data_IF_344123537968
#
_entry.id   IF_344123537968
#
_cell.length_a   1.000
_cell.length_b   1.000
_cell.length_c   1.000
_cell.angle_alpha   90.00
_cell.angle_beta   90.00
_cell.angle_gamma   90.00
#
_symmetry.space_group_name_H-M   'P 1'
#
loop_
_entity.id
_entity.type
_entity.pdbx_description
1 polymer ?
#
# COMPACT_ATOMS: atom_id res chain seq x y z
N UNK A 1 -61.72 37.15 -31.29
CA UNK A 1 -59.95 36.90 -31.10
C UNK A 1 -59.56 36.47 -29.92
N UNK A 2 -58.86 35.47 -29.71
CA UNK A 2 -58.25 34.85 -28.87
C UNK A 2 -57.24 34.39 -28.71
N UNK A 3 -55.61 34.86 -28.87
CA UNK A 3 -54.51 33.97 -29.15
C UNK A 3 -54.08 33.43 -27.82
N UNK A 4 -54.16 32.11 -27.84
CA UNK A 4 -53.93 31.30 -26.43
C UNK A 4 -52.39 31.14 -26.73
N UNK A 5 -51.38 32.11 -25.88
CA UNK A 5 -50.24 31.85 -25.64
C UNK A 5 -49.81 30.65 -25.04
N UNK A 6 -49.42 29.67 -25.84
CA UNK A 6 -49.35 28.41 -25.07
C UNK A 6 -47.43 28.89 -25.13
N UNK A 7 -47.06 28.89 -23.68
CA UNK A 7 -45.47 29.21 -23.04
C UNK A 7 -45.32 27.66 -23.18
N UNK A 8 -44.52 27.17 -23.83
CA UNK A 8 -43.65 26.03 -23.92
C UNK A 8 -42.85 26.42 -22.56
N UNK A 9 -42.56 25.76 -21.14
CA UNK A 9 -42.04 25.42 -20.08
C UNK A 9 -41.66 24.31 -20.48
N UNK A 10 -39.47 24.68 -21.16
CA UNK A 10 -38.56 23.55 -21.04
C UNK A 10 -38.41 23.89 -20.08
N UNK A 11 -38.35 22.46 -19.55
CA UNK A 11 -37.91 22.41 -18.19
C UNK A 11 -36.28 21.87 -18.41
N UNK A 12 -35.51 23.03 -18.29
CA UNK A 12 -33.72 22.76 -18.79
C UNK A 12 -33.81 21.90 -17.27
N UNK A 13 -33.80 20.33 -17.64
CA UNK A 13 -32.63 18.96 -16.64
C UNK A 13 -31.25 19.81 -16.85
N UNK A 14 -30.77 20.41 -16.02
CA UNK A 14 -30.13 20.41 -15.59
C UNK A 14 -28.97 19.31 -15.21
N UNK A 15 -28.55 17.93 -16.01
CA UNK A 15 -28.46 16.36 -15.59
C UNK A 15 -26.94 17.66 -14.87
N UNK A 16 -26.93 17.05 -13.88
CA UNK A 16 -25.48 17.65 -12.91
C UNK A 16 -24.46 16.17 -13.11
N UNK A 17 -24.31 16.03 -14.31
CA UNK A 17 -22.81 15.19 -14.95
C UNK A 17 -22.07 15.63 -13.67
N UNK A 18 -22.18 14.84 -13.07
CA UNK A 18 -21.02 14.52 -11.91
C UNK A 18 -20.01 14.05 -12.75
N UNK A 19 -18.79 14.91 -12.59
CA UNK A 19 -17.17 14.63 -13.09
C UNK A 19 -17.08 13.18 -13.03
N UNK A 20 -17.17 12.01 -13.29
CA UNK A 20 -16.75 10.59 -13.06
C UNK A 20 -15.18 10.65 -12.76
N UNK A 21 -15.05 11.11 -11.42
CA UNK A 21 -13.39 10.96 -10.82
C UNK A 21 -12.46 9.99 -11.65
N UNK A 22 -11.46 10.59 -12.16
CA UNK A 22 -10.12 9.15 -12.17
C UNK A 22 -10.09 8.47 -11.10
N UNK A 23 -10.07 6.84 -11.55
CA UNK A 23 -10.03 6.34 -10.38
C UNK A 23 -8.30 5.86 -10.39
N UNK A 24 -8.09 6.20 -9.05
CA UNK A 24 -6.70 6.27 -8.62
C UNK A 24 -6.60 5.80 -7.36
N UNK A 25 -5.70 4.74 -6.88
CA UNK A 25 -4.89 4.11 -6.12
C UNK A 25 -3.79 4.50 -5.68
N UNK A 26 -3.43 4.80 -4.26
CA UNK A 26 -1.95 4.94 -4.18
C UNK A 26 -1.76 4.27 -2.59
N UNK A 27 -0.59 3.79 -2.76
CA UNK A 27 -0.10 3.57 -1.50
C UNK A 27 1.09 3.62 -1.21
N UNK A 28 1.55 4.18 0.20
CA UNK A 28 3.10 3.99 0.48
C UNK A 28 3.60 3.39 1.68
N UNK A 29 4.60 2.69 1.90
CA UNK A 29 4.98 2.34 3.41
C UNK A 29 6.02 2.64 4.12
N UNK A 30 6.77 3.50 4.94
CA UNK A 30 8.03 3.77 4.92
C UNK A 30 8.32 3.56 6.67
N UNK A 31 9.72 2.92 7.00
CA UNK A 31 10.51 2.73 8.08
C UNK A 31 11.48 2.83 8.49
N UNK A 32 11.45 4.59 9.30
CA UNK A 32 12.36 4.98 9.88
C UNK A 32 13.14 4.25 10.08
N UNK A 33 14.59 3.75 9.85
CA UNK A 33 15.54 3.26 10.05
C UNK A 33 17.17 4.20 10.79
N UNK A 34 16.80 5.37 10.95
CA UNK A 34 17.44 6.35 11.85
C UNK A 34 16.67 6.11 12.98
N UNK A 35 15.40 5.67 13.48
CA UNK A 35 14.98 5.68 14.44
C UNK A 35 14.64 4.27 15.22
N UNK A 36 15.74 3.12 14.63
CA UNK A 36 15.56 1.72 15.31
C UNK A 36 16.55 1.77 16.47
N UNK A 37 15.76 1.00 17.11
CA UNK A 37 16.63 0.95 18.45
C UNK A 37 16.29 -0.45 19.06
N UNK A 38 17.35 -0.95 19.76
CA UNK A 38 17.46 -2.33 20.10
C UNK A 38 17.53 -2.02 21.70
N UNK A 39 16.47 -2.26 22.97
CA UNK A 39 16.93 -2.30 24.24
C UNK A 39 16.93 -3.50 24.85
N UNK A 40 18.01 -3.59 25.71
CA UNK A 40 18.41 -5.09 26.41
C UNK A 40 17.99 -4.97 27.55
N UNK A 41 17.17 -6.36 28.11
CA UNK A 41 16.40 -6.20 29.75
C UNK A 41 17.18 -7.91 29.97
N UNK A 42 17.63 -7.24 31.12
CA UNK A 42 18.41 -8.80 31.85
C UNK A 42 17.31 -9.09 31.98
N UNK A 43 17.38 -11.05 32.20
CA UNK A 43 16.49 -11.96 33.34
C UNK A 43 17.14 -12.41 33.77
N UNK A 44 17.14 -12.13 35.09
CA UNK A 44 18.16 -12.94 35.95
C UNK A 44 20.04 -12.76 36.24
N UNK A 45 21.05 -13.59 36.25
CA UNK A 45 21.80 -13.03 36.58
C UNK A 45 22.86 -12.13 35.46
N UNK A 46 23.45 -11.41 35.96
CA UNK A 46 24.64 -10.16 34.43
C UNK A 46 25.37 -11.53 34.27
N UNK A 47 25.57 -11.01 32.74
CA UNK A 47 25.43 -9.69 32.05
C UNK A 47 24.03 -9.55 31.41
N UNK A 48 23.58 -8.42 30.80
CA UNK A 48 22.04 -8.22 29.99
C UNK A 48 22.33 -8.90 29.01
N UNK A 49 21.56 -9.51 28.25
CA UNK A 49 22.08 -9.88 26.72
C UNK A 49 22.74 -8.56 25.85
N UNK A 50 23.37 -9.28 25.02
CA UNK A 50 24.10 -8.17 23.85
C UNK A 50 24.00 -8.94 22.69
N UNK A 51 24.09 -8.49 21.66
CA UNK A 51 23.96 -9.00 20.05
C UNK A 51 24.99 -8.97 19.67
N UNK A 52 25.59 -9.90 18.42
CA UNK A 52 26.53 -9.14 16.86
C UNK A 52 25.94 -9.54 15.57
N UNK A 53 25.87 -8.48 15.37
CA UNK A 53 24.79 -8.62 13.93
C UNK A 53 25.99 -9.30 12.96
N UNK A 54 25.27 -10.17 12.13
CA UNK A 54 25.97 -10.96 10.80
C UNK A 54 25.32 -11.22 9.41
N UNK A 55 25.34 -11.07 8.55
CA UNK A 55 24.97 -11.19 7.10
C UNK A 55 23.65 -10.55 6.60
N UNK A 56 24.11 -9.21 6.69
CA UNK A 56 23.45 -8.00 6.88
C UNK A 56 22.96 -8.02 5.15
N UNK A 57 21.99 -7.71 4.81
CA UNK A 57 21.15 -7.34 3.48
C UNK A 57 20.16 -6.75 3.60
N UNK A 58 19.86 -5.64 2.21
CA UNK A 58 18.77 -5.07 1.61
C UNK A 58 18.69 -5.72 0.34
N UNK A 59 17.01 -5.65 0.21
CA UNK A 59 16.71 -6.01 -1.30
C UNK A 59 15.37 -5.22 -1.73
N UNK A 60 15.39 -4.88 -2.82
CA UNK A 60 14.19 -4.20 -3.18
C UNK A 60 13.57 -4.79 -4.54
N UNK A 61 11.75 -4.58 -4.62
CA UNK A 61 11.49 -5.26 -5.52
C UNK A 61 9.96 -3.57 -5.98
N UNK A 62 9.90 -4.04 -7.05
CA UNK A 62 8.75 -3.03 -7.63
C UNK A 62 8.38 -3.55 -8.90
N UNK A 63 7.15 -4.21 -8.79
CA UNK A 63 6.07 -4.54 -10.51
C UNK A 63 5.05 -3.83 -10.35
N UNK A 64 4.49 -3.98 -11.62
CA UNK A 64 3.64 -3.54 -12.45
C UNK A 64 2.76 -4.55 -13.10
N UNK A 65 1.68 -5.02 -13.39
CA UNK A 65 1.17 -6.09 -13.96
C UNK A 65 0.13 -5.71 -15.71
N UNK A 66 0.20 -4.01 -15.87
CA UNK A 66 -0.45 -3.74 -17.10
C UNK A 66 0.28 -2.44 -16.98
N UNK A 67 1.23 -2.24 -17.94
CA UNK A 67 1.95 -3.58 -18.83
C UNK A 67 2.90 -3.87 -17.72
N UNK A 68 3.37 -5.12 -17.69
CA UNK A 68 4.10 -5.55 -17.10
C UNK A 68 5.65 -5.13 -17.23
N UNK A 69 6.43 -5.16 -16.15
CA UNK A 69 7.62 -4.42 -15.87
C UNK A 69 7.73 -5.11 -14.19
N UNK A 70 8.88 -5.50 -14.03
CA UNK A 70 9.41 -6.05 -12.83
C UNK A 70 10.86 -5.68 -12.95
N UNK A 71 11.18 -4.84 -11.35
CA UNK A 71 12.54 -4.57 -11.19
C UNK A 71 13.39 -5.02 -9.47
N UNK A 72 13.97 -5.52 -9.51
CA UNK A 72 14.65 -6.17 -8.15
C UNK A 72 16.13 -5.76 -7.93
N UNK A 73 16.34 -5.46 -6.73
CA UNK A 73 18.09 -5.16 -6.46
C UNK A 73 18.63 -5.24 -5.31
N UNK A 74 19.72 -6.03 -4.70
CA UNK A 74 20.80 -6.94 -3.84
C UNK A 74 21.16 -6.25 -3.22
N UNK A 75 21.44 -5.76 -1.92
CA UNK A 75 23.14 -5.50 -1.34
C UNK A 75 23.41 -6.85 -0.13
N UNK A 76 24.36 -6.77 -0.24
CA UNK A 76 24.69 -7.91 1.10
C UNK A 76 25.19 -6.84 2.20
N UNK A 77 24.72 -5.16 2.71
CA UNK A 77 25.03 -4.86 3.71
C UNK A 77 23.45 -3.94 3.96
N UNK A 78 23.93 -2.91 4.94
CA UNK A 78 23.01 -1.98 5.20
C UNK A 78 22.96 -0.37 5.05
N UNK A 79 24.17 -0.49 4.05
CA UNK A 79 24.94 0.58 3.79
C UNK A 79 24.73 1.68 2.42
N UNK A 80 24.83 0.42 1.71
CA UNK A 80 24.73 0.52 0.49
C UNK A 80 23.11 1.34 -0.32
N UNK A 81 22.39 2.34 -0.85
CA UNK A 81 21.54 2.54 -1.41
C UNK A 81 21.57 1.29 -2.03
N UNK A 82 19.93 1.18 -2.18
CA UNK A 82 18.85 0.24 -3.64
C UNK A 82 17.85 1.23 -3.87
N UNK A 83 17.76 1.98 -5.20
CA UNK A 83 16.22 1.67 -5.72
C UNK A 83 16.08 1.68 -6.75
N UNK A 84 14.97 0.83 -6.77
CA UNK A 84 13.87 0.29 -8.13
C UNK A 84 12.82 1.34 -8.57
N UNK A 85 12.49 0.97 -9.60
CA UNK A 85 10.69 1.52 -10.28
C UNK A 85 10.67 0.66 -11.48
N UNK A 86 9.53 0.47 -11.17
CA UNK A 86 8.63 -0.74 -12.60
C UNK A 86 7.78 0.82 -12.83
N UNK A 87 7.72 1.12 -14.41
CA UNK A 87 6.89 2.47 -14.63
C UNK A 87 6.71 2.45 -16.09
N UNK A 88 6.21 1.13 -16.55
CA UNK A 88 5.85 1.05 -18.35
C UNK A 88 5.02 2.29 -18.98
N UNK A 89 4.01 2.47 -18.42
CA UNK A 89 3.28 3.79 -18.71
C UNK A 89 2.68 5.29 -18.21
N UNK A 90 3.68 5.25 -16.90
CA UNK A 90 3.45 6.33 -16.52
C UNK A 90 2.07 6.41 -15.72
N UNK A 91 1.01 5.62 -15.83
CA UNK A 91 -0.64 5.32 -15.46
C UNK A 91 -0.18 4.24 -14.27
N UNK A 92 0.42 3.23 -13.93
CA UNK A 92 0.69 2.08 -13.01
C UNK A 92 2.30 2.39 -13.12
N UNK A 93 2.82 3.02 -11.48
CA UNK A 93 3.72 2.80 -11.20
C UNK A 93 4.43 2.01 -9.67
N UNK A 94 5.45 1.74 -9.47
CA UNK A 94 5.46 0.82 -8.11
C UNK A 94 7.57 1.25 -8.45
N UNK A 95 7.64 2.10 -6.79
CA UNK A 95 8.97 2.08 -6.59
C UNK A 95 9.11 1.39 -5.52
N UNK A 96 10.24 0.90 -5.04
CA UNK A 96 11.19 0.50 -3.54
C UNK A 96 12.52 1.04 -3.56
N UNK A 97 12.73 1.49 -2.08
CA UNK A 97 14.20 2.26 -2.11
C UNK A 97 14.51 1.32 -0.34
N UNK A 98 15.66 1.63 -0.23
CA UNK A 98 16.74 1.11 0.69
C UNK A 98 17.84 1.75 0.90
N UNK A 99 17.93 2.86 1.89
CA UNK A 99 19.24 3.25 2.57
C UNK A 99 19.12 3.48 3.97
N UNK A 100 20.42 3.80 4.36
CA UNK A 100 20.97 4.14 6.09
C UNK A 100 19.82 4.34 6.73
N UNK A 101 19.08 5.41 6.66
CA UNK A 101 17.74 6.02 6.91
C UNK A 101 16.14 5.28 6.75
N UNK A 102 16.21 4.93 6.00
CA UNK A 102 14.82 4.66 5.10
C UNK A 102 14.49 3.57 4.60
N UNK A 103 13.76 2.67 4.90
CA UNK A 103 12.97 1.62 3.97
C UNK A 103 11.70 2.20 3.07
N UNK A 104 11.30 2.12 1.91
CA UNK A 104 9.88 2.90 1.27
C UNK A 104 9.74 2.14 0.19
N UNK A 105 8.56 1.61 0.32
CA UNK A 105 7.31 1.19 -0.75
C UNK A 105 6.48 2.36 -1.02
N UNK A 106 6.72 2.59 -2.12
CA UNK A 106 5.41 3.06 -2.64
C UNK A 106 4.59 2.47 -3.89
N UNK A 107 3.71 2.76 -4.71
CA UNK A 107 2.91 2.29 -5.50
C UNK A 107 1.84 3.39 -5.73
N UNK A 108 1.37 3.44 -7.24
CA UNK A 108 0.16 4.46 -7.74
C UNK A 108 -0.38 3.40 -9.11
N UNK A 109 -1.79 3.42 -9.22
CA UNK A 109 -2.00 3.16 -10.05
C UNK A 109 -3.44 3.81 -10.39
N UNK A 110 -3.56 4.34 -11.53
CA UNK A 110 -4.95 4.91 -12.16
C UNK A 110 -5.20 3.95 -13.75
N UNK A 111 -4.55 3.09 -14.24
CA UNK A 111 -4.69 2.29 -15.41
C UNK A 111 -6.59 1.53 -15.05
N UNK A 112 -7.34 1.68 -15.74
CA UNK A 112 -8.21 1.88 -15.54
C UNK A 112 -8.56 0.40 -16.58
N UNK A 113 -7.35 -1.00 -16.73
CA UNK A 113 -7.51 -1.60 -17.30
C UNK A 113 -7.74 -2.70 -15.65
N UNK A 114 -9.08 -4.12 -15.64
CA UNK A 114 -9.44 -4.86 -14.87
C UNK A 114 -8.24 -5.80 -13.87
N UNK A 115 -6.89 -5.74 -14.93
CA UNK A 115 -5.72 -6.24 -14.34
C UNK A 115 -4.80 -5.57 -14.08
N UNK A 116 -5.24 -3.99 -14.31
CA UNK A 116 -3.89 -3.19 -13.72
C UNK A 116 -3.51 -3.63 -11.91
N UNK A 117 -2.29 -3.72 -11.61
CA UNK A 117 -1.64 -3.86 -10.00
C UNK A 117 -0.78 -3.43 -10.24
N UNK A 118 0.07 -2.28 -8.92
CA UNK A 118 1.37 -2.14 -8.73
C UNK A 118 1.69 -2.58 -7.29
N UNK A 119 2.87 -3.31 -7.02
CA UNK A 119 3.62 -3.61 -5.78
C UNK A 119 5.11 -3.60 -5.45
N UNK A 120 4.80 -2.87 -4.46
CA UNK A 120 6.73 -2.77 -4.31
C UNK A 120 7.33 -3.29 -2.94
N UNK A 121 8.24 -3.84 -2.38
CA UNK A 121 8.50 -4.09 -1.53
C UNK A 121 9.74 -3.67 -1.03
N UNK A 122 10.61 -3.17 0.31
CA UNK A 122 11.85 -2.68 0.24
C UNK A 122 12.11 -3.74 1.68
N UNK A 123 13.15 -3.99 2.01
CA UNK A 123 13.73 -5.45 3.00
C UNK A 123 15.04 -4.48 3.49
N UNK A 124 15.19 -4.58 5.48
CA UNK A 124 16.24 -5.15 5.50
C UNK A 124 16.33 -6.23 6.43
N UNK A 125 17.01 -7.02 6.23
CA UNK A 125 17.92 -8.49 6.86
C UNK A 125 18.71 -8.65 7.52
N UNK A 126 19.10 -9.52 8.57
CA UNK A 126 20.27 -9.87 9.01
C UNK A 126 20.27 -10.99 10.37
N UNK A 127 21.73 -11.86 10.64
CA UNK A 127 21.18 -12.43 11.36
C UNK A 127 21.85 -11.80 12.33
N UNK A 128 21.93 -12.07 13.86
CA UNK A 128 22.32 -11.93 15.01
C UNK A 128 22.84 -13.26 16.14
N UNK A 129 23.77 -12.76 16.95
CA UNK A 129 24.01 -13.80 17.88
C UNK A 129 24.00 -13.42 18.96
N UNK A 130 23.37 -13.90 20.04
CA UNK A 130 23.01 -13.29 21.49
C UNK A 130 24.00 -13.86 22.32
N UNK A 131 24.73 -13.15 22.87
CA UNK A 131 25.72 -13.40 24.88
C UNK A 131 24.81 -12.43 25.68
N UNK A 132 24.54 -13.54 27.26
CA UNK A 132 23.53 -13.65 27.66
C UNK A 132 22.14 -13.71 27.51
N UNK A 133 21.67 -13.66 28.80
CA UNK A 133 20.13 -14.14 28.55
C UNK A 133 18.57 -13.23 28.92
N UNK A 134 17.68 -12.89 28.59
CA UNK A 134 16.84 -12.02 28.53
C UNK A 134 16.13 -11.51 27.50
N UNK A 135 15.70 -10.39 27.46
CA UNK A 135 14.37 -9.86 26.35
C UNK A 135 15.45 -8.77 25.49
N UNK A 136 15.39 -9.00 24.28
CA UNK A 136 15.14 -7.98 23.18
C UNK A 136 13.87 -7.24 23.52
N UNK A 137 13.83 -6.00 22.73
CA UNK A 137 12.78 -4.97 22.66
C UNK A 137 13.30 -4.31 21.29
N UNK A 138 12.95 -4.44 20.24
CA UNK A 138 13.02 -3.93 18.58
C UNK A 138 12.19 -2.47 18.90
N UNK A 139 12.41 -1.44 18.23
CA UNK A 139 11.75 -0.85 17.86
C UNK A 139 11.96 0.17 16.76
N UNK A 140 11.05 0.62 15.76
CA UNK A 140 11.32 1.41 14.94
C UNK A 140 10.08 2.35 14.70
N UNK A 141 10.08 3.60 14.11
CA UNK A 141 9.23 4.92 13.46
C UNK A 141 8.59 4.02 12.30
N UNK A 142 7.66 4.06 12.19
CA UNK A 142 6.96 3.68 10.60
C UNK A 142 5.81 4.88 10.18
N UNK A 143 5.37 4.79 8.75
CA UNK A 143 4.70 5.74 8.63
C UNK A 143 4.06 4.74 7.18
N UNK A 144 2.60 4.61 7.43
CA UNK A 144 1.61 4.19 5.81
C UNK A 144 0.73 5.15 5.91
N UNK A 145 0.08 5.27 3.99
CA UNK A 145 -0.80 6.41 3.29
C UNK A 145 -1.37 5.08 2.77
N UNK A 146 -2.38 4.98 2.44
CA UNK A 146 -3.36 4.31 1.28
C UNK A 146 -4.78 5.78 1.06
N UNK A 147 -4.30 5.56 0.09
CA UNK A 147 -5.77 6.36 -0.74
C UNK A 147 -6.54 6.09 -2.16
N UNK A 148 -7.88 6.13 -1.84
CA UNK A 148 -8.50 5.78 -3.34
C UNK A 148 -9.36 7.16 -3.84
N UNK A 149 -9.96 7.03 -4.88
CA UNK A 149 -10.55 8.08 -5.74
C UNK A 149 -11.59 7.55 -5.93
N UNK A 150 -11.75 6.22 -6.42
CA UNK A 150 -12.89 5.61 -7.09
C UNK A 150 -13.31 4.30 -6.28
N UNK A 151 -14.89 3.91 -6.02
CA UNK A 151 -16.00 2.96 -6.03
C UNK A 151 -14.58 1.36 -6.52
N UNK A 152 -14.31 0.32 -5.98
CA UNK A 152 -13.50 -0.65 -6.24
C UNK A 152 -12.27 -0.95 -6.69
N UNK A 153 -11.48 0.27 -6.58
CA UNK A 153 -10.51 0.62 -6.11
C UNK A 153 -9.61 -0.37 -5.47
N UNK A 154 -8.47 -0.68 -4.49
CA UNK A 154 -7.64 -1.22 -3.88
C UNK A 154 -6.19 -0.35 -3.67
N UNK A 155 -5.74 -0.27 -1.84
CA UNK A 155 -4.96 0.18 -2.27
C UNK A 155 -4.34 -0.33 -0.71
N UNK A 156 -2.89 -1.01 -0.36
CA UNK A 156 -2.91 -1.34 1.15
C UNK A 156 -0.97 -0.92 1.05
N UNK A 157 -0.60 -1.03 2.25
CA UNK A 157 0.29 -0.47 2.39
C UNK A 157 0.78 -1.45 4.22
N UNK A 158 2.18 -1.64 4.57
CA UNK A 158 2.14 -2.57 5.56
C UNK A 158 3.78 -2.42 5.89
N UNK A 159 3.97 -2.27 7.23
CA UNK A 159 5.32 -2.07 7.60
C UNK A 159 5.23 -3.13 8.81
N UNK A 160 6.59 -4.28 8.92
CA UNK A 160 6.58 -5.64 9.49
C UNK A 160 7.92 -5.63 10.50
N UNK A 161 8.10 -5.80 11.41
CA UNK A 161 9.49 -6.61 12.09
C UNK A 161 9.30 -8.20 12.51
N UNK A 162 10.29 -8.68 12.06
CA UNK A 162 10.19 -10.26 12.38
C UNK A 162 11.43 -10.83 13.16
N UNK A 163 11.51 -11.62 13.81
CA UNK A 163 12.82 -12.74 14.17
C UNK A 163 12.62 -13.70 14.33
N UNK A 164 13.25 -14.72 14.21
CA UNK A 164 12.99 -16.46 14.49
C UNK A 164 14.25 -17.08 14.71
N UNK A 165 14.54 -17.82 15.28
CA UNK A 165 15.58 -18.91 15.90
C UNK A 165 16.17 -19.22 14.83
N UNK A 166 17.31 -19.17 14.39
CA UNK A 166 17.77 -20.35 13.40
C UNK A 166 18.43 -21.93 14.38
N UNK A 167 18.51 -22.36 13.54
CA UNK A 167 18.99 -24.25 13.56
C UNK A 167 18.25 -24.69 14.87
N UNK A 168 16.82 -24.56 14.86
CA UNK A 168 15.89 -25.36 15.50
C UNK A 168 14.79 -25.75 14.69
N UNK A 169 14.55 -26.92 14.82
CA UNK A 169 13.50 -27.63 14.10
C UNK A 169 11.96 -27.06 15.02
N UNK A 170 12.09 -26.23 16.17
CA UNK A 170 11.20 -25.11 16.52
C UNK A 170 11.51 -24.00 15.99
N UNK A 171 11.11 -23.29 15.57
CA UNK A 171 11.63 -21.46 15.68
C UNK A 171 10.70 -20.89 16.64
N UNK A 172 11.37 -20.17 17.47
CA UNK A 172 10.64 -19.32 18.19
C UNK A 172 10.68 -18.04 17.33
N UNK A 173 9.56 -17.48 17.20
CA UNK A 173 9.15 -16.46 16.50
C UNK A 173 9.06 -15.63 17.22
N UNK A 174 8.68 -14.25 17.01
CA UNK A 174 8.26 -12.90 17.06
C UNK A 174 8.54 -12.17 16.09
N UNK A 175 6.50 -11.73 15.45
CA UNK A 175 6.48 -10.77 14.79
C UNK A 175 5.54 -9.38 15.35
N UNK A 176 5.55 -8.57 14.67
CA UNK A 176 4.84 -7.50 14.70
C UNK A 176 4.70 -6.68 13.33
N UNK A 177 2.87 -6.32 13.22
CA UNK A 177 2.88 -6.18 11.90
C UNK A 177 1.68 -5.32 12.29
N UNK A 178 2.03 -3.94 11.44
CA UNK A 178 0.69 -3.20 10.86
C UNK A 178 0.54 -3.06 9.12
N UNK A 179 -0.99 -3.46 8.94
CA UNK A 179 -1.92 -3.30 8.00
C UNK A 179 -2.77 -2.37 8.22
N UNK A 180 -2.46 -1.46 6.91
CA UNK A 180 -3.47 -0.58 6.16
C UNK A 180 -3.74 -0.47 4.94
N UNK A 181 -5.26 -0.68 4.92
CA UNK A 181 -6.25 -1.43 3.41
C UNK A 181 -7.21 -0.38 3.39
N UNK A 182 -7.63 -0.03 1.97
CA UNK A 182 -8.62 0.49 1.69
C UNK A 182 -9.36 0.12 0.25
N UNK A 183 -10.81 -0.48 0.39
CA UNK A 183 -11.30 -1.15 -0.93
C UNK A 183 -12.70 -0.26 -1.80
N UNK A 184 -13.07 0.91 -0.18
CA UNK A 184 -14.28 1.86 -0.83
C UNK A 184 -13.31 3.16 -1.01
N UNK A 185 -14.17 3.63 -2.04
CA UNK A 185 -13.60 5.35 -2.20
C UNK A 185 -14.36 6.25 -1.07
N UNK A 186 -15.20 6.08 -0.60
CA UNK A 186 -15.78 6.95 0.56
C UNK A 186 -15.02 7.25 1.66
N UNK A 187 -13.87 6.60 1.89
CA UNK A 187 -13.02 6.54 3.03
C UNK A 187 -11.76 7.88 2.54
N UNK A 188 -11.77 8.74 4.09
CA UNK A 188 -10.48 9.64 3.83
C UNK A 188 -9.28 9.00 3.85
N UNK A 189 -8.58 9.61 3.18
CA UNK A 189 -7.29 8.91 3.27
C UNK A 189 -6.61 8.79 4.06
N UNK A 190 -5.89 7.45 4.37
CA UNK A 190 -5.69 6.86 5.56
C UNK A 190 -4.15 7.09 5.65
N UNK A 191 -3.93 7.98 6.84
CA UNK A 191 -2.12 8.28 7.34
C UNK A 191 -2.07 7.43 8.88
N UNK A 192 -1.20 6.78 8.77
CA UNK A 192 -0.84 6.18 10.28
C UNK A 192 0.52 5.87 10.68
N UNK A 193 1.14 6.73 11.27
CA UNK A 193 2.20 6.68 11.86
C UNK A 193 2.69 6.48 13.32
N UNK A 194 3.50 5.35 13.85
CA UNK A 194 3.75 5.32 15.15
C UNK A 194 4.98 4.40 15.16
N UNK A 195 5.12 3.44 16.21
CA UNK A 195 6.02 2.50 16.16
C UNK A 195 5.65 1.07 16.11
N UNK A 196 6.66 0.25 15.41
CA UNK A 196 6.60 -1.05 15.64
C UNK A 196 7.35 -1.52 16.95
N UNK A 197 7.05 -2.51 17.60
CA UNK A 197 7.59 -2.98 18.95
C UNK A 197 7.44 -4.63 18.64
N UNK A 198 9.09 -5.23 18.86
CA UNK A 198 9.30 -6.54 18.68
C UNK A 198 9.97 -7.17 19.86
N UNK A 199 9.49 -7.70 20.73
CA UNK A 199 9.54 -8.40 22.09
C UNK A 199 10.45 -9.98 21.36
N UNK A 200 11.28 -9.98 22.08
CA UNK A 200 11.95 -11.56 21.63
C UNK A 200 13.16 -12.03 22.93
N UNK A 201 11.92 -12.97 23.81
CA UNK A 201 13.28 -13.85 24.42
C UNK A 201 14.24 -14.35 24.27
N UNK A 202 15.40 -14.21 24.46
CA UNK A 202 16.88 -14.59 24.07
C UNK A 202 17.30 -15.56 24.88
N UNK A 203 18.07 -16.54 25.04
CA UNK A 203 18.74 -17.02 25.68
C UNK A 203 20.81 -16.96 24.95
N UNK A 204 21.58 -17.32 25.67
CA UNK A 204 23.01 -16.91 25.42
C UNK A 204 23.35 -18.43 24.39
N UNK A 205 24.21 -18.13 23.68
CA UNK A 205 24.79 -18.93 22.84
C UNK A 205 23.55 -19.12 21.43
N UNK A 206 22.69 -18.11 21.35
CA UNK A 206 21.57 -18.64 20.22
C UNK A 206 21.91 -17.48 19.28
N UNK A 207 21.17 -18.01 17.77
CA UNK A 207 21.27 -16.91 16.77
C UNK A 207 19.70 -16.95 16.14
N UNK A 208 19.62 -15.95 15.69
CA UNK A 208 18.59 -15.43 14.89
C UNK A 208 18.86 -15.13 13.65
N UNK A 209 17.47 -14.52 13.02
CA UNK A 209 17.38 -14.05 12.01
C UNK A 209 16.40 -12.96 11.89
N UNK A 210 16.50 -11.56 11.64
CA UNK A 210 15.99 -10.19 11.77
C UNK A 210 15.29 -10.04 10.57
N UNK A 211 14.36 -9.97 10.38
CA UNK A 211 13.75 -9.37 8.84
C UNK A 211 12.82 -7.63 9.24
N UNK A 212 13.46 -7.02 8.71
CA UNK A 212 12.18 -5.49 8.04
C UNK A 212 11.90 -5.16 7.07
N UNK A 213 10.48 -5.14 6.63
CA UNK A 213 9.92 -4.67 5.53
C UNK A 213 9.02 -3.32 5.28
N UNK A 214 8.75 -2.80 4.37
CA UNK A 214 7.62 -1.53 3.87
C UNK A 214 6.89 -2.68 2.93
N UNK A 215 5.98 -2.62 2.57
CA UNK A 215 5.30 -3.51 1.25
C UNK A 215 3.83 -2.43 1.35
N UNK A 216 3.65 -1.87 -0.06
CA UNK A 216 2.77 -1.62 -0.57
C UNK A 216 2.30 -2.11 -1.95
N UNK A 217 0.74 -2.02 -1.95
CA UNK A 217 0.09 -2.42 -3.39
C UNK A 217 -0.91 -1.52 -3.80
N UNK A 218 -1.80 -0.87 -5.19
CA UNK A 218 -2.34 -0.57 -5.73
C UNK A 218 -3.29 -0.94 -6.90
N UNK A 219 -4.04 -0.83 -6.55
CA UNK A 219 -4.89 -1.46 -7.98
C UNK A 219 -6.39 -0.49 -8.52
N UNK A 220 -6.35 -0.14 -9.64
CA UNK A 220 -7.19 0.81 -10.09
C UNK A 220 -8.11 0.13 -10.78
N UNK A 221 -9.58 0.01 -10.83
CA UNK A 221 -10.72 -0.89 -11.45
C UNK A 221 -11.56 0.27 -12.04
N UNK A 222 -11.82 -0.23 -13.41
CA UNK A 222 -13.10 1.05 -14.10
C UNK A 222 -14.00 0.53 -13.31
N UNK A 223 -14.45 2.11 -13.11
CA UNK A 223 -16.01 2.24 -12.57
C UNK A 223 -16.99 1.98 -14.26
N UNK A 224 -17.72 1.30 -13.51
CA UNK A 224 -18.38 0.84 -15.11
C UNK A 224 -19.45 2.44 -15.53
N UNK A 225 -18.90 2.69 -16.52
CA UNK A 225 -19.17 4.25 -17.44
C UNK A 225 -20.17 3.46 -18.08
N UNK A 226 -20.80 1.75 -18.00
CA UNK A 226 -21.94 1.05 -18.47
C UNK A 226 -23.37 1.87 -17.58
N UNK A 227 -23.45 2.06 -15.97
CA UNK A 227 -24.11 2.77 -15.57
C UNK A 227 -24.49 4.29 -16.03
N UNK A 228 -23.41 4.97 -16.52
CA UNK A 228 -24.08 6.02 -17.00
C UNK A 228 -24.51 6.13 -18.74
N UNK A 229 -23.55 5.12 -19.16
CA UNK A 229 -24.32 5.21 -21.02
C UNK A 229 -25.93 4.52 -20.49
N UNK A 230 -26.02 3.08 -19.66
CA UNK A 230 -27.71 3.07 -19.67
C UNK A 230 -28.48 4.20 -18.77
N UNK A 231 -28.09 5.00 -17.89
CA UNK A 231 -28.98 6.03 -17.82
C UNK A 231 -28.87 6.86 -18.62
N UNK A 232 -27.99 7.58 -19.59
CA UNK A 232 -28.01 8.37 -20.67
C UNK A 232 -28.90 7.64 -21.67
N UNK A 233 -29.07 6.28 -22.05
CA UNK A 233 -29.90 5.38 -23.06
C UNK A 233 -31.52 5.44 -22.11
N UNK A 234 -31.45 5.62 -21.35
CA UNK A 234 -32.70 5.20 -20.55
C UNK A 234 -33.83 7.05 -20.55
N UNK A 235 -32.39 7.79 -20.54
CA UNK A 235 -33.00 9.15 -20.21
C UNK A 235 -33.70 9.62 -22.09
N UNK A 236 -32.82 8.82 -23.22
CA UNK A 236 -33.11 9.15 -24.39
C UNK A 236 -34.11 8.36 -24.97
N UNK A 237 -34.62 6.94 -24.29
CA UNK A 237 -35.58 6.37 -24.60
C UNK A 237 -37.11 7.23 -24.12
N UNK A 238 -36.85 7.70 -23.07
CA UNK A 238 -37.96 8.15 -22.28
C UNK A 238 -38.29 9.83 -23.04
N UNK A 239 -37.12 10.41 -23.82
CA UNK A 239 -37.57 11.78 -24.51
C UNK A 239 -38.47 11.37 -25.68
N UNK A 240 -37.54 10.27 -26.46
CA UNK A 240 -38.21 9.81 -28.02
C UNK A 240 -39.83 9.64 -27.74
N UNK A 241 -40.53 8.85 -26.54
CA UNK A 241 -41.60 8.35 -26.54
C UNK A 241 -42.63 9.50 -26.19
N UNK A 242 -42.14 10.92 -25.57
CA UNK A 242 -42.73 11.92 -25.10
C UNK A 242 -43.09 12.74 -26.63
N UNK A 243 -41.98 13.06 -27.70
CA UNK A 243 -42.33 13.50 -28.78
C UNK A 243 -43.05 12.75 -29.67
N UNK A 244 -43.51 10.96 -29.56
CA UNK A 244 -44.38 10.59 -30.78
C UNK A 244 -46.03 11.24 -30.07
N UNK A 245 -46.45 11.55 -28.49
CA UNK A 245 -47.37 11.80 -28.41
C UNK A 245 -47.54 13.21 -28.81
N UNK A 246 -46.65 14.26 -28.84
CA UNK A 246 -47.01 15.45 -29.33
C UNK A 246 -47.18 15.41 -30.58
N UNK A 247 -47.20 15.26 -31.09
CA UNK A 247 -47.36 14.92 -32.78
C UNK A 247 -48.39 14.26 -33.33
N UNK A 248 -49.16 13.84 -32.59
CA UNK A 248 -50.43 13.02 -32.57
C UNK A 248 -51.60 13.42 -32.17
N UNK A 249 -51.88 14.92 -31.43
CA UNK A 249 -52.63 16.13 -31.21
C UNK A 249 -52.60 16.96 -32.23
#
# INVERSE_FOLDING_TARGET
MHHLNKTLSVLALTLAVGSAEAAVATASATINWSTFNVRFIAIGANPAPSITWSGQNAWVDAATQVPADSQSDWVGDWTNPLAVTANPSGSTTSSASANVELLTSFTYDSNLSWSSQAWSSAYRGGDFSVTGSGILLFSVDYSLTASLTAPGDSASASANLYAYRTGSNFSASAYDSVYVGRWNANQSPLNVNDTLHLALFVQDGQNYNFTSSAYSSASAVPVPSAVWLFLSAVVGFLGVNRHKRALSV
#
